data_IF_474904702414
#
_entry.id   IF_474904702414
#
_cell.length_a   1.000
_cell.length_b   1.000
_cell.length_c   1.000
_cell.angle_alpha   90.00
_cell.angle_beta   90.00
_cell.angle_gamma   90.00
#
_symmetry.space_group_name_H-M   'P 1'
#
loop_
_entity.id
_entity.type
_entity.pdbx_description
1 polymer ?
#
# COMPACT_ATOMS: atom_id res chain seq x y z
N UNK A 1 44.74 12.81 -8.46
CA UNK A 1 44.16 11.83 -8.86
C UNK A 1 42.80 12.80 -8.92
N UNK A 2 42.28 13.05 -10.09
CA UNK A 2 41.98 14.45 -10.50
C UNK A 2 39.85 14.07 -10.28
N UNK A 3 39.21 15.05 -9.53
CA UNK A 3 38.03 15.24 -9.40
C UNK A 3 37.27 15.61 -10.82
N UNK A 4 36.20 14.56 -11.16
CA UNK A 4 35.89 15.04 -11.98
C UNK A 4 34.17 15.83 -12.08
N UNK A 5 34.36 17.02 -11.85
CA UNK A 5 33.35 18.11 -11.87
C UNK A 5 31.91 17.47 -13.17
N UNK A 6 31.41 16.06 -12.35
CA UNK A 6 30.13 15.73 -13.65
C UNK A 6 28.91 17.06 -13.37
N UNK A 7 29.55 17.66 -14.40
CA UNK A 7 28.62 19.09 -15.10
C UNK A 7 27.36 18.51 -15.01
N UNK A 8 26.22 18.86 -14.34
CA UNK A 8 24.83 18.16 -14.66
C UNK A 8 24.42 18.80 -15.79
N UNK A 9 24.03 18.05 -16.87
CA UNK A 9 23.45 18.56 -18.05
C UNK A 9 22.07 19.09 -17.62
N UNK A 10 21.44 20.26 -17.39
CA UNK A 10 20.18 20.58 -17.44
C UNK A 10 19.19 19.80 -18.00
N UNK A 11 18.38 19.04 -18.11
CA UNK A 11 17.44 18.42 -18.78
C UNK A 11 17.11 19.07 -19.47
N UNK A 12 17.06 19.22 -21.14
CA UNK A 12 16.35 20.36 -21.93
C UNK A 12 14.87 20.21 -21.59
N UNK A 13 14.12 20.86 -20.61
CA UNK A 13 12.61 20.64 -20.44
C UNK A 13 11.98 20.32 -21.67
N UNK A 14 10.79 19.61 -21.96
CA UNK A 14 10.65 19.13 -23.29
C UNK A 14 10.06 21.07 -24.26
N UNK A 15 10.17 21.13 -24.94
CA UNK A 15 9.61 22.31 -25.54
C UNK A 15 8.03 21.90 -26.15
N UNK A 16 7.33 21.33 -25.19
CA UNK A 16 6.16 21.08 -25.70
C UNK A 16 5.21 22.50 -26.70
N UNK A 17 5.39 22.72 -27.72
CA UNK A 17 5.01 23.85 -28.51
C UNK A 17 4.51 24.95 -28.18
N UNK A 18 5.39 25.63 -27.49
CA UNK A 18 5.69 27.33 -27.23
C UNK A 18 4.92 28.27 -29.11
N UNK A 19 4.85 26.74 -30.18
CA UNK A 19 4.23 28.12 -31.22
C UNK A 19 2.92 28.81 -30.60
N UNK A 20 2.52 29.94 -31.22
CA UNK A 20 1.59 30.55 -31.06
C UNK A 20 0.27 30.06 -31.74
N UNK A 21 -0.68 30.02 -31.15
CA UNK A 21 -1.78 29.27 -31.68
C UNK A 21 -2.02 29.89 -32.89
N UNK A 22 -2.48 28.89 -33.67
CA UNK A 22 -2.97 29.40 -34.99
C UNK A 22 -3.79 30.76 -35.72
N UNK A 23 -4.85 31.07 -34.18
CA UNK A 23 -5.44 31.57 -34.14
C UNK A 23 -4.40 33.20 -33.93
N UNK A 24 -3.73 33.06 -33.09
CA UNK A 24 -2.97 34.33 -32.92
C UNK A 24 -2.39 34.57 -33.98
N UNK A 25 -1.58 33.62 -34.81
CA UNK A 25 -0.65 34.18 -35.98
C UNK A 25 -1.72 34.79 -37.02
N UNK A 26 -2.66 34.18 -37.26
CA UNK A 26 -3.92 34.49 -38.13
C UNK A 26 -4.35 36.32 -37.78
N UNK A 27 -4.70 36.38 -36.87
CA UNK A 27 -5.00 37.74 -36.02
C UNK A 27 -3.90 39.04 -35.80
N UNK A 28 -2.39 38.51 -35.27
CA UNK A 28 -1.80 39.20 -36.21
C UNK A 28 -1.07 40.07 -37.48
N UNK A 29 -1.31 38.13 -38.26
CA UNK A 29 -1.43 39.08 -39.68
C UNK A 29 -2.57 39.88 -40.58
N UNK A 30 -3.51 39.71 -39.57
CA UNK A 30 -4.69 40.77 -40.04
C UNK A 30 -4.27 42.34 -39.46
N UNK A 31 -3.60 42.27 -38.19
CA UNK A 31 -3.35 43.64 -37.42
C UNK A 31 -2.24 44.08 -38.65
N UNK A 32 -1.39 43.17 -39.27
CA UNK A 32 -0.42 43.83 -39.59
C UNK A 32 -1.13 44.47 -40.86
N UNK A 33 -1.66 43.65 -41.90
CA UNK A 33 -2.40 44.26 -43.35
C UNK A 33 -3.48 45.37 -42.83
N UNK A 34 -3.80 44.96 -41.93
CA UNK A 34 -5.23 46.77 -41.33
C UNK A 34 -4.05 47.73 -41.12
N UNK A 35 -3.00 47.74 -40.45
CA UNK A 35 -1.44 48.55 -40.63
C UNK A 35 -1.70 49.22 -41.43
N UNK A 36 -1.16 48.24 -42.90
CA UNK A 36 -0.77 49.11 -43.79
C UNK A 36 -1.60 49.35 -44.62
N UNK A 37 -2.82 49.31 -44.60
CA UNK A 37 -4.27 50.03 -45.23
C UNK A 37 -4.33 51.19 -44.52
N UNK A 38 -3.81 51.37 -43.22
CA UNK A 38 -4.49 52.76 -42.79
C UNK A 38 -3.28 53.44 -43.42
N UNK A 39 -1.69 53.26 -42.85
CA UNK A 39 -0.51 54.05 -43.56
C UNK A 39 -1.03 54.45 -45.13
N UNK A 40 -1.59 54.27 -45.99
CA UNK A 40 -1.36 54.39 -47.69
C UNK A 40 -3.00 55.29 -47.32
N UNK A 41 -3.65 55.18 -46.33
CA UNK A 41 -4.88 56.06 -46.25
C UNK A 41 -4.44 57.43 -45.68
N UNK A 42 -3.36 57.39 -44.61
CA UNK A 42 -2.51 58.62 -44.22
C UNK A 42 -1.81 59.09 -45.65
N UNK A 43 -1.21 58.66 -46.03
CA UNK A 43 -0.35 59.39 -47.19
C UNK A 43 -1.42 59.85 -48.12
N UNK A 44 -2.70 59.26 -48.19
CA UNK A 44 -4.01 59.74 -49.29
C UNK A 44 -4.16 61.02 -48.57
N UNK A 45 -4.54 61.05 -47.37
CA UNK A 45 -4.85 62.31 -46.20
C UNK A 45 -3.99 63.59 -46.29
N UNK A 46 -2.28 63.22 -46.14
CA UNK A 46 -1.61 64.12 -46.75
C UNK A 46 -1.18 64.48 -47.88
N UNK A 47 -1.07 63.70 -49.02
CA UNK A 47 -1.94 64.20 -50.67
C UNK A 47 -2.82 65.18 -50.39
N UNK A 48 -4.28 64.55 -50.43
CA UNK A 48 -4.89 65.90 -50.22
C UNK A 48 -5.06 67.23 -49.42
N UNK A 49 -4.41 67.20 -48.31
CA UNK A 49 -4.22 68.11 -47.59
C UNK A 49 -3.72 69.40 -48.42
N UNK A 50 -2.54 69.04 -49.21
CA UNK A 50 -1.33 69.45 -49.57
C UNK A 50 -2.32 69.80 -50.98
N UNK A 51 -3.03 69.06 -51.99
CA UNK A 51 -3.59 69.91 -52.90
C UNK A 51 -4.75 70.88 -51.90
N UNK A 52 -5.89 70.68 -51.10
CA UNK A 52 -6.55 71.81 -50.29
C UNK A 52 -5.97 73.10 -49.94
N UNK A 53 -5.07 72.76 -49.43
CA UNK A 53 -4.13 73.77 -49.36
C UNK A 53 -3.51 75.24 -50.18
N UNK A 54 -3.20 74.15 -51.23
CA UNK A 54 -2.69 74.95 -52.65
C UNK A 54 -3.61 75.75 -53.77
N UNK A 55 -5.30 75.22 -53.88
CA UNK A 55 -5.83 75.08 -54.69
C UNK A 55 -7.06 75.89 -53.74
N UNK A 56 -7.49 75.13 -52.32
CA UNK A 56 -8.74 75.90 -51.96
C UNK A 56 -9.74 75.68 -51.93
N UNK A 57 -10.27 74.84 -53.15
CA UNK A 57 -11.44 74.55 -54.38
C UNK A 57 -12.37 73.93 -53.33
N UNK A 58 -13.62 73.79 -53.60
CA UNK A 58 -14.24 73.37 -52.80
C UNK A 58 -14.68 71.93 -53.09
N UNK A 59 -14.26 71.43 -54.24
CA UNK A 59 -13.60 69.51 -54.54
C UNK A 59 -12.32 69.09 -53.96
N UNK A 60 -11.54 70.15 -53.59
CA UNK A 60 -10.51 69.73 -52.98
C UNK A 60 -10.59 69.75 -51.58
N UNK A 61 -11.15 70.53 -50.68
CA UNK A 61 -12.22 70.31 -49.50
C UNK A 61 -12.93 69.21 -49.15
N UNK A 62 -13.59 69.09 -50.24
CA UNK A 62 -14.63 67.77 -49.94
C UNK A 62 -13.82 66.41 -50.42
N UNK A 63 -12.65 66.27 -51.14
CA UNK A 63 -11.34 65.40 -50.73
C UNK A 63 -10.77 64.97 -49.57
N UNK A 64 -10.33 66.07 -49.31
CA UNK A 64 -9.78 66.57 -47.79
C UNK A 64 -10.68 65.28 -46.87
N UNK A 65 -11.97 65.98 -46.98
CA UNK A 65 -12.98 65.09 -46.16
C UNK A 65 -13.27 63.69 -46.37
N UNK A 66 -13.59 63.63 -47.34
CA UNK A 66 -13.68 61.85 -47.89
C UNK A 66 -12.51 60.92 -47.37
N UNK A 67 -11.05 61.88 -47.78
CA UNK A 67 -10.01 61.20 -47.03
C UNK A 67 -9.92 60.99 -45.31
N UNK A 68 -10.05 62.21 -45.02
CA UNK A 68 -10.16 62.13 -43.13
C UNK A 68 -11.11 60.87 -42.60
N UNK A 69 -12.51 60.73 -43.78
CA UNK A 69 -13.41 59.80 -42.94
C UNK A 69 -13.11 58.81 -43.58
N UNK A 70 -12.67 57.68 -44.11
CA UNK A 70 -12.24 56.55 -44.76
C UNK A 70 -10.53 56.54 -44.06
N UNK A 71 -10.00 57.34 -43.25
CA UNK A 71 -8.95 57.60 -42.21
C UNK A 71 -9.72 57.20 -40.68
N UNK A 72 -10.85 57.55 -40.12
CA UNK A 72 -11.20 57.17 -39.26
C UNK A 72 -11.70 55.79 -39.22
N UNK A 73 -12.60 55.55 -40.46
CA UNK A 73 -12.61 54.11 -40.56
C UNK A 73 -11.63 52.91 -40.00
N UNK A 74 -10.58 53.25 -41.10
CA UNK A 74 -9.44 52.63 -40.79
C UNK A 74 -9.04 52.60 -39.65
N UNK A 75 -8.64 52.92 -38.98
CA UNK A 75 -8.25 53.15 -37.47
C UNK A 75 -9.19 52.67 -36.48
N UNK A 76 -10.88 52.52 -36.69
CA UNK A 76 -11.79 51.72 -35.81
C UNK A 76 -11.89 50.43 -36.17
N UNK A 77 -11.60 49.98 -37.42
CA UNK A 77 -11.41 48.29 -37.92
C UNK A 77 -9.40 48.21 -37.07
N UNK A 78 -8.37 49.39 -37.43
CA UNK A 78 -7.55 48.49 -36.48
C UNK A 78 -7.95 48.27 -35.08
N UNK A 79 -8.63 49.22 -34.49
CA UNK A 79 -8.42 48.77 -32.99
C UNK A 79 -9.67 47.65 -32.69
N UNK A 80 -10.34 47.79 -33.87
CA UNK A 80 -11.12 46.29 -33.29
C UNK A 80 -10.16 44.80 -34.10
N UNK A 81 -9.45 44.96 -34.83
CA UNK A 81 -8.42 43.84 -35.05
C UNK A 81 -7.52 43.32 -33.72
N UNK A 82 -7.24 44.80 -33.40
CA UNK A 82 -6.13 44.64 -32.48
C UNK A 82 -6.68 44.23 -30.79
N UNK A 83 -7.75 44.51 -30.80
CA UNK A 83 -8.55 43.88 -29.62
C UNK A 83 -8.91 42.48 -30.19
N UNK A 84 -9.01 41.80 -31.18
CA UNK A 84 -9.19 40.45 -31.14
C UNK A 84 -8.04 39.44 -31.07
N UNK A 85 -6.88 40.10 -31.32
CA UNK A 85 -5.24 39.56 -31.28
C UNK A 85 -5.52 39.35 -29.81
N UNK A 86 -5.62 40.18 -28.91
CA UNK A 86 -5.27 40.58 -27.33
C UNK A 86 -5.94 39.40 -26.67
N UNK A 87 -7.55 39.27 -27.04
CA UNK A 87 -8.68 38.24 -27.14
C UNK A 87 -7.90 36.66 -27.14
N UNK A 88 -7.36 36.51 -28.58
CA UNK A 88 -6.61 35.80 -28.97
C UNK A 88 -5.22 35.01 -28.36
N UNK A 89 -4.80 36.29 -27.45
CA UNK A 89 -3.16 35.87 -27.00
C UNK A 89 -4.27 35.43 -25.38
N UNK A 90 -4.61 35.99 -24.94
CA UNK A 90 -5.47 35.41 -23.70
C UNK A 90 -5.99 34.07 -23.66
N UNK A 91 -6.75 33.76 -25.10
CA UNK A 91 -7.69 32.61 -24.91
C UNK A 91 -5.89 31.31 -25.45
N UNK A 92 -5.04 31.73 -25.70
CA UNK A 92 -3.54 31.03 -25.92
C UNK A 92 -2.91 30.84 -24.28
N UNK A 93 -2.88 31.90 -23.49
CA UNK A 93 -2.29 31.76 -22.53
C UNK A 93 -3.25 30.75 -21.51
N UNK A 94 -4.55 30.95 -21.64
CA UNK A 94 -5.13 29.59 -20.94
C UNK A 94 -4.93 28.39 -21.35
N UNK A 95 -5.19 28.22 -22.89
CA UNK A 95 -4.63 26.74 -23.49
C UNK A 95 -3.36 26.41 -23.21
N UNK A 96 -2.22 27.06 -22.67
CA UNK A 96 -1.16 26.73 -22.34
C UNK A 96 -0.92 26.27 -20.35
N UNK A 97 -1.74 27.41 -20.05
CA UNK A 97 -1.66 26.84 -18.40
C UNK A 97 -2.53 25.77 -18.34
N UNK A 98 -3.58 25.17 -19.39
CA UNK A 98 -4.21 24.12 -18.90
C UNK A 98 -3.04 22.85 -19.55
N UNK A 99 -2.29 23.15 -20.74
CA UNK A 99 -1.51 22.08 -21.13
C UNK A 99 -0.45 21.86 -19.80
N UNK A 100 0.22 22.94 -19.14
CA UNK A 100 0.87 22.55 -18.15
C UNK A 100 0.27 22.09 -16.56
N UNK A 101 -1.31 21.99 -16.64
CA UNK A 101 -1.92 21.80 -15.56
C UNK A 101 -2.05 20.10 -15.69
N UNK A 102 -2.50 19.66 -17.08
CA UNK A 102 -2.30 18.58 -17.70
C UNK A 102 -1.35 17.54 -17.55
N UNK A 103 -0.31 18.31 -17.63
CA UNK A 103 1.32 17.65 -17.92
C UNK A 103 1.42 17.43 -15.81
N UNK A 104 1.19 18.16 -15.26
CA UNK A 104 1.22 18.37 -13.90
C UNK A 104 0.02 17.12 -12.87
N UNK A 105 -0.77 16.92 -13.61
CA UNK A 105 -1.41 16.37 -12.67
C UNK A 105 -1.45 14.95 -13.55
N UNK A 106 -1.16 14.03 -14.41
CA UNK A 106 -0.08 13.33 -15.43
C UNK A 106 1.02 13.14 -14.37
N UNK A 107 1.91 13.77 -13.95
CA UNK A 107 3.00 13.25 -13.28
C UNK A 107 2.61 13.14 -11.99
N UNK A 108 1.68 13.76 -11.62
CA UNK A 108 1.46 13.48 -10.10
C UNK A 108 0.93 11.85 -10.20
N UNK A 109 -0.47 11.44 -10.93
CA UNK A 109 -0.91 10.13 -11.24
C UNK A 109 0.25 9.06 -11.01
N UNK A 110 1.19 9.14 -12.14
CA UNK A 110 2.58 8.63 -11.87
C UNK A 110 3.20 8.79 -10.78
N UNK A 111 3.17 9.46 -10.22
CA UNK A 111 3.51 9.33 -8.68
C UNK A 111 3.44 8.46 -7.33
N UNK A 112 1.77 8.90 -7.97
CA UNK A 112 0.93 7.77 -6.64
C UNK A 112 0.61 6.64 -7.37
N UNK A 113 0.80 6.42 -8.38
CA UNK A 113 0.85 4.82 -8.83
C UNK A 113 2.07 3.90 -8.50
N UNK A 114 3.16 4.65 -8.62
CA UNK A 114 4.71 4.10 -8.38
C UNK A 114 4.46 4.39 -6.77
N UNK A 115 3.65 4.71 -6.18
CA UNK A 115 3.70 4.63 -4.38
C UNK A 115 2.50 3.56 -4.14
N UNK A 116 1.67 3.45 -4.59
CA UNK A 116 0.55 2.52 -4.74
C UNK A 116 1.56 0.85 -4.77
N UNK A 117 2.12 0.45 -6.08
CA UNK A 117 2.96 -0.57 -6.13
C UNK A 117 4.15 -0.58 -4.89
N UNK A 118 4.52 0.21 -4.45
CA UNK A 118 5.85 0.00 -3.67
C UNK A 118 5.02 -0.39 -2.51
N UNK A 119 3.94 0.48 -1.80
CA UNK A 119 3.47 0.32 -0.41
C UNK A 119 2.43 -1.28 -0.43
N UNK A 120 1.79 -1.77 -1.78
CA UNK A 120 1.63 -3.25 -2.10
C UNK A 120 2.90 -4.12 -1.95
N UNK A 121 3.69 -4.09 -2.41
CA UNK A 121 4.92 -4.48 -2.22
C UNK A 121 5.60 -4.57 -0.49
N UNK A 122 5.58 -3.37 0.41
CA UNK A 122 5.88 -3.47 1.45
C UNK A 122 5.14 -4.44 2.30
N UNK A 123 3.75 -4.47 1.74
CA UNK A 123 2.67 -4.52 2.57
C UNK A 123 2.72 -6.31 2.38
N UNK A 124 2.95 -6.61 1.39
CA UNK A 124 2.41 -8.35 0.95
C UNK A 124 4.05 -8.65 2.00
N UNK A 125 5.56 -8.21 1.52
CA UNK A 125 6.39 -8.56 2.20
C UNK A 125 6.69 -8.49 3.88
N UNK A 126 5.84 -7.51 4.73
CA UNK A 126 5.00 -7.20 5.95
C UNK A 126 4.41 -8.44 6.16
N UNK A 127 3.31 -8.88 5.34
CA UNK A 127 2.14 -9.81 5.96
C UNK A 127 2.87 -11.07 6.09
N UNK A 128 3.89 -11.72 4.63
CA UNK A 128 4.62 -12.76 4.49
C UNK A 128 5.44 -13.10 5.64
N UNK A 129 6.16 -12.36 6.08
CA UNK A 129 7.24 -12.36 7.62
C UNK A 129 6.14 -12.72 8.46
N UNK A 130 5.05 -12.33 8.58
CA UNK A 130 4.28 -12.37 9.98
C UNK A 130 3.52 -13.85 9.89
N UNK A 131 2.99 -14.06 8.78
CA UNK A 131 2.76 -15.13 8.33
C UNK A 131 2.98 -16.32 8.66
N UNK A 132 4.26 -16.33 8.11
CA UNK A 132 5.64 -17.61 7.89
C UNK A 132 5.79 -17.29 9.31
N UNK A 133 6.58 -16.22 10.16
CA UNK A 133 6.61 -16.24 11.64
C UNK A 133 5.42 -17.05 12.77
N UNK A 134 4.09 -16.77 11.94
CA UNK A 134 3.00 -17.20 13.21
C UNK A 134 3.16 -18.92 13.02
N UNK A 135 3.07 -19.41 11.41
CA UNK A 135 3.65 -20.88 10.83
C UNK A 135 4.32 -21.66 11.62
N UNK A 136 5.16 -21.01 11.62
CA UNK A 136 6.53 -21.30 12.14
C UNK A 136 6.20 -21.77 14.19
N UNK A 137 5.29 -20.66 14.59
CA UNK A 137 5.26 -21.10 16.22
C UNK A 137 4.39 -22.18 16.18
N UNK A 138 3.30 -22.28 14.88
CA UNK A 138 2.35 -23.24 15.03
C UNK A 138 2.94 -25.09 14.73
N UNK A 139 4.09 -24.81 13.74
CA UNK A 139 4.84 -25.79 13.36
C UNK A 139 5.26 -26.56 14.75
N UNK A 140 6.27 -25.66 15.35
CA UNK A 140 7.09 -25.92 16.39
C UNK A 140 6.07 -26.69 17.66
N UNK A 141 4.23 -25.86 17.88
CA UNK A 141 4.16 -26.24 18.83
C UNK A 141 3.21 -27.69 18.69
N UNK A 142 3.27 -28.10 17.35
CA UNK A 142 2.66 -29.36 16.66
C UNK A 142 4.03 -30.31 16.85
N UNK A 143 5.04 -29.84 16.14
CA UNK A 143 6.35 -31.16 16.45
C UNK A 143 6.45 -31.34 17.82
N UNK A 144 7.02 -30.39 18.99
CA UNK A 144 6.77 -30.87 20.31
C UNK A 144 5.80 -31.31 20.94
N UNK A 145 4.09 -31.61 20.03
CA UNK A 145 3.39 -32.24 20.55
C UNK A 145 3.68 -33.78 20.23
N UNK A 146 4.17 -33.55 18.87
CA UNK A 146 4.38 -34.86 18.69
C UNK A 146 5.95 -35.87 18.93
N UNK A 147 6.49 -34.74 19.67
CA UNK A 147 8.05 -35.51 20.23
C UNK A 147 7.64 -35.99 21.56
N UNK A 148 6.80 -35.43 22.51
CA UNK A 148 6.27 -35.56 24.17
C UNK A 148 5.40 -37.23 23.77
N UNK A 149 4.81 -37.29 22.54
CA UNK A 149 4.26 -38.83 22.10
C UNK A 149 4.98 -39.68 21.71
N UNK A 150 5.93 -39.05 20.73
CA UNK A 150 6.85 -40.60 20.67
C UNK A 150 7.71 -41.23 21.86
N UNK A 151 8.06 -39.58 22.70
CA UNK A 151 9.20 -40.61 24.37
C UNK A 151 8.02 -41.18 24.97
N UNK A 152 6.79 -40.95 25.47
CA UNK A 152 5.85 -41.30 25.95
C UNK A 152 5.49 -42.95 25.06
N UNK A 153 5.54 -42.88 24.13
CA UNK A 153 5.83 -44.22 23.38
C UNK A 153 6.80 -45.19 23.40
N UNK A 154 8.31 -44.50 23.63
CA UNK A 154 9.70 -44.95 23.54
C UNK A 154 9.74 -45.58 25.02
N UNK A 155 9.25 -44.37 26.05
CA UNK A 155 8.68 -45.02 27.63
C UNK A 155 8.17 -45.85 27.73
N UNK A 156 7.18 -46.38 27.38
CA UNK A 156 6.20 -47.58 27.47
C UNK A 156 7.17 -48.99 26.49
N UNK A 157 7.50 -48.63 26.09
CA UNK A 157 8.36 -49.39 24.99
C UNK A 157 9.65 -50.51 26.05
N UNK A 158 10.04 -49.30 26.50
CA UNK A 158 11.40 -49.29 27.86
C UNK A 158 11.06 -50.13 28.93
N UNK A 159 9.86 -49.64 29.24
CA UNK A 159 9.25 -50.86 30.35
C UNK A 159 8.85 -52.15 30.15
N UNK A 160 8.11 -52.26 29.06
CA UNK A 160 7.72 -53.45 28.42
C UNK A 160 9.27 -54.77 28.50
N UNK A 161 9.88 -53.53 27.86
CA UNK A 161 11.73 -54.82 28.01
C UNK A 161 11.96 -55.00 29.12
N UNK A 162 12.87 -54.35 29.95
CA UNK A 162 12.98 -54.15 31.25
C UNK A 162 12.17 -55.52 31.71
N UNK A 163 10.58 -55.47 32.04
CA UNK A 163 10.18 -56.26 32.06
C UNK A 163 10.44 -57.64 31.49
N UNK A 164 10.63 -57.93 30.29
CA UNK A 164 10.93 -59.06 29.50
C UNK A 164 12.80 -59.59 30.18
N UNK A 165 13.41 -58.51 30.04
CA UNK A 165 14.90 -58.59 30.80
C UNK A 165 14.50 -59.40 31.86
N UNK A 166 14.07 -59.26 32.95
CA UNK A 166 13.84 -59.27 34.37
C UNK A 166 12.79 -60.99 34.67
N UNK A 167 12.24 -60.83 33.39
CA UNK A 167 11.72 -62.55 33.06
C UNK A 167 12.57 -63.12 32.66
N UNK A 168 14.01 -62.86 31.75
CA UNK A 168 14.80 -63.71 31.15
C UNK A 168 15.93 -64.38 32.34
N UNK A 169 16.00 -63.34 33.39
CA UNK A 169 17.04 -63.85 33.84
C UNK A 169 16.30 -64.45 35.21
N UNK A 170 15.53 -64.13 35.33
CA UNK A 170 14.51 -64.75 36.45
C UNK A 170 14.20 -66.73 36.17
N UNK A 171 14.44 -66.65 34.38
CA UNK A 171 14.26 -67.95 33.79
C UNK A 171 15.86 -68.79 33.94
N UNK A 172 17.12 -67.97 33.64
CA UNK A 172 18.14 -68.25 33.73
C UNK A 172 18.34 -69.00 35.15
N UNK A 173 18.35 -67.80 36.50
CA UNK A 173 18.77 -68.49 37.58
C UNK A 173 17.60 -69.68 38.23
N UNK A 174 16.38 -69.80 37.50
CA UNK A 174 15.91 -70.79 38.01
C UNK A 174 16.39 -71.96 37.25
N UNK A 175 16.83 -72.27 35.79
CA UNK A 175 17.69 -73.45 35.52
C UNK A 175 19.27 -73.17 36.24
N UNK A 176 19.76 -72.17 36.57
CA UNK A 176 21.19 -72.33 36.99
C UNK A 176 20.77 -73.38 38.86
N UNK A 177 19.99 -72.84 39.02
CA UNK A 177 19.50 -73.96 40.43
C UNK A 177 19.00 -75.14 40.13
N UNK A 178 18.18 -75.13 39.16
CA UNK A 178 17.57 -76.41 38.59
C UNK A 178 18.90 -77.48 38.70
N UNK A 179 19.81 -77.10 38.13
CA UNK A 179 20.85 -77.79 37.22
C UNK A 179 22.27 -78.11 38.57
N UNK A 180 22.19 -76.75 39.50
CA UNK A 180 23.11 -77.40 40.92
C UNK A 180 22.25 -78.23 41.92
N UNK A 181 20.91 -78.45 41.66
CA UNK A 181 19.75 -79.35 42.45
C UNK A 181 20.16 -80.85 41.40
N UNK A 182 20.49 -81.24 40.46
CA UNK A 182 20.68 -82.13 39.92
C UNK A 182 22.12 -82.75 40.26
N UNK A 183 23.28 -81.99 40.26
CA UNK A 183 24.34 -82.07 40.77
C UNK A 183 24.30 -82.55 42.01
N UNK A 184 23.32 -81.87 42.77
CA UNK A 184 23.27 -82.34 44.45
C UNK A 184 22.56 -83.75 44.51
N UNK A 185 21.81 -84.45 43.41
CA UNK A 185 21.11 -85.68 43.43
C UNK A 185 22.25 -86.76 42.37
N UNK A 186 23.07 -86.27 41.76
CA UNK A 186 23.99 -87.35 41.30
C UNK A 186 25.18 -88.12 42.08
N UNK A 187 25.34 -87.26 43.93
CA UNK A 187 25.76 -87.82 44.79
C UNK A 187 24.70 -88.97 45.54
N UNK A 188 23.59 -88.37 45.48
CA UNK A 188 22.65 -89.37 46.56
C UNK A 188 22.15 -90.13 45.63
N UNK A 189 22.76 -91.14 44.88
CA UNK A 189 22.06 -92.40 43.90
C UNK A 189 23.05 -93.77 44.98
N UNK A 190 23.27 -93.82 45.88
CA UNK A 190 23.43 -95.20 46.92
C UNK A 190 22.98 -95.12 48.04
N UNK A 191 22.26 -95.81 48.30
CA UNK A 191 21.63 -96.34 49.79
C UNK A 191 20.22 -95.11 49.40
N UNK A 192 18.39 -95.11 49.78
CA UNK A 192 18.35 -96.83 50.29
C UNK A 192 16.92 -96.62 49.67
N UNK A 193 16.17 -97.91 49.48
CA UNK A 193 14.64 -98.25 49.48
C UNK A 193 14.07 -98.56 50.19
N UNK A 194 12.62 -98.63 50.34
CA UNK A 194 11.80 -99.42 51.22
C UNK A 194 11.00 -97.94 51.74
N UNK A 195 9.37 -98.20 51.97
CA UNK A 195 8.56 -98.88 52.06
C UNK A 195 7.54 -98.12 52.55
N UNK A 196 5.55 -98.58 51.70
CA UNK A 196 4.52 -98.49 52.48
C UNK A 196 3.98 -97.07 52.24
N UNK A 197 2.99 -96.81 51.72
CA UNK A 197 1.62 -96.92 51.50
C UNK A 197 0.37 -96.96 52.59
N UNK A 198 -0.32 -96.67 51.70
CA UNK A 198 -1.87 -96.70 52.51
C UNK A 198 -2.05 -94.75 52.78
N UNK A 199 -3.75 -94.44 52.33
CA UNK A 199 -4.79 -94.58 52.13
C UNK A 199 -5.79 -93.82 51.05
N UNK A 200 -6.54 -94.06 50.77
CA UNK A 200 -7.22 -92.91 50.00
C UNK A 200 -8.39 -92.84 50.05
N UNK A 201 -8.89 -91.51 49.64
CA UNK A 201 -10.16 -90.80 49.63
C UNK A 201 -10.33 -89.12 49.64
N UNK A 202 -11.03 -88.38 48.39
CA UNK A 202 -11.83 -88.59 47.56
C UNK A 202 -11.84 -87.22 46.89
N UNK A 203 -12.30 -87.20 45.48
CA UNK A 203 -12.34 -86.44 44.50
C UNK A 203 -13.74 -85.02 44.38
N UNK A 204 -13.41 -83.87 43.80
CA UNK A 204 -14.71 -83.20 43.87
C UNK A 204 -14.10 -81.86 42.56
N UNK A 205 -14.87 -81.49 41.65
CA UNK A 205 -14.06 -80.57 40.97
C UNK A 205 -15.19 -80.79 39.85
N UNK A 206 -15.21 -79.77 38.60
CA UNK A 206 -15.92 -78.32 38.95
C UNK A 206 -16.80 -77.51 37.76
N UNK A 207 -17.35 -76.36 37.96
CA UNK A 207 -17.96 -75.43 36.99
C UNK A 207 -19.48 -75.05 37.21
N UNK A 208 -19.17 -73.95 37.68
CA UNK A 208 -20.49 -73.43 36.17
C UNK A 208 -20.19 -71.92 35.80
N UNK A 209 -20.37 -71.69 34.21
CA UNK A 209 -19.96 -70.53 33.43
C UNK A 209 -20.89 -69.81 33.04
N UNK A 210 -21.06 -68.95 31.72
CA UNK A 210 -21.32 -68.02 31.02
C UNK A 210 -22.49 -67.10 32.01
N UNK A 211 -22.48 -66.05 31.42
CA UNK A 211 -22.99 -65.54 29.49
C UNK A 211 -21.60 -63.88 29.70
N UNK A 212 -22.02 -64.06 28.12
CA UNK A 212 -21.25 -63.14 27.18
C UNK A 212 -21.46 -61.66 27.31
N UNK A 213 -20.83 -60.73 26.82
CA UNK A 213 -20.86 -59.29 26.26
C UNK A 213 -22.04 -59.17 25.22
N UNK A 214 -22.16 -57.92 24.82
CA UNK A 214 -21.85 -57.44 23.64
C UNK A 214 -20.86 -56.07 23.90
N UNK A 215 -20.26 -55.42 23.15
CA UNK A 215 -19.78 -53.86 22.97
C UNK A 215 -20.83 -52.71 22.47
N UNK A 216 -19.98 -51.43 22.55
CA UNK A 216 -20.28 -50.44 21.94
C UNK A 216 -21.00 -49.55 21.19
N UNK A 217 -21.14 -48.30 22.15
CA UNK A 217 -21.18 -47.45 20.97
C UNK A 217 -20.57 -46.30 22.11
N UNK A 218 -19.78 -45.36 21.80
CA UNK A 218 -19.74 -44.31 20.66
C UNK A 218 -20.58 -43.32 20.84
N UNK A 219 -20.25 -42.32 21.03
CA UNK A 219 -21.03 -40.59 20.83
C UNK A 219 -22.11 -40.27 21.61
N UNK A 220 -21.82 -38.69 21.91
CA UNK A 220 -22.63 -37.78 22.48
C UNK A 220 -23.30 -37.85 23.75
N UNK A 221 -22.80 -37.26 25.01
CA UNK A 221 -23.50 -36.50 26.03
C UNK A 221 -24.37 -34.99 24.93
N UNK A 222 -25.77 -34.31 25.36
CA UNK A 222 -26.95 -33.95 24.64
C UNK A 222 -26.40 -32.16 24.90
N UNK A 223 -27.18 -31.37 23.96
CA UNK A 223 -27.35 -30.07 23.37
C UNK A 223 -27.78 -29.46 24.46
N UNK A 224 -27.10 -28.21 24.50
CA UNK A 224 -27.38 -26.97 25.63
C UNK A 224 -27.89 -26.60 26.90
N UNK A 225 -27.08 -25.71 27.20
CA UNK A 225 -27.42 -24.96 27.42
C UNK A 225 -26.69 -23.28 27.40
N UNK A 226 -27.83 -22.17 27.54
CA UNK A 226 -27.23 -21.02 26.85
C UNK A 226 -26.61 -19.77 27.58
N UNK A 227 -26.16 -19.00 28.01
CA UNK A 227 -25.52 -17.76 28.34
C UNK A 227 -24.18 -17.44 27.64
N UNK A 228 -24.61 -16.49 27.11
CA UNK A 228 -23.19 -15.55 26.00
C UNK A 228 -22.82 -15.05 27.05
N UNK A 229 -21.57 -14.07 27.19
CA UNK A 229 -20.58 -13.02 27.17
C UNK A 229 -19.66 -12.82 26.12
N UNK A 230 -19.97 -11.98 25.15
CA UNK A 230 -19.51 -11.73 23.92
C UNK A 230 -18.07 -10.50 23.82
N UNK A 231 -17.43 -10.91 23.65
CA UNK A 231 -15.66 -10.41 23.45
C UNK A 231 -16.03 -8.72 22.99
N UNK A 232 -15.38 -8.00 23.25
CA UNK A 232 -15.21 -6.56 22.76
C UNK A 232 -14.82 -7.10 21.57
N UNK A 233 -15.95 -6.41 20.50
CA UNK A 233 -15.49 -6.36 19.04
C UNK A 233 -14.95 -4.73 18.95
N UNK A 234 -13.93 -5.04 18.70
CA UNK A 234 -13.11 -3.36 18.09
C UNK A 234 -13.77 -3.05 17.19
N UNK A 235 -13.94 -1.92 16.28
CA UNK A 235 -14.63 -1.50 14.91
C UNK A 235 -15.94 -0.81 14.65
N UNK A 236 -16.28 -0.09 15.39
CA UNK A 236 -17.09 1.14 14.52
C UNK A 236 -17.59 2.25 15.57
N UNK A 237 -17.09 3.57 14.93
CA UNK A 237 -17.57 4.62 15.51
C UNK A 237 -18.94 4.96 15.02
N UNK A 238 -19.64 5.04 16.06
CA UNK A 238 -21.06 5.45 16.15
C UNK A 238 -21.37 6.89 16.23
N UNK A 239 -21.87 7.82 15.46
CA UNK A 239 -22.67 8.85 15.70
C UNK A 239 -24.00 9.35 16.56
N UNK A 240 -23.27 10.31 17.19
CA UNK A 240 -24.38 10.77 18.16
C UNK A 240 -23.51 12.54 18.89
N UNK A 241 -23.95 13.35 18.25
CA UNK A 241 -24.89 14.48 19.14
C UNK A 241 -24.41 15.20 20.14
N UNK A 242 -24.66 16.33 20.00
CA UNK A 242 -23.82 17.62 21.16
C UNK A 242 -24.62 18.16 22.22
N UNK A 243 -24.03 18.79 22.90
CA UNK A 243 -23.94 19.82 23.81
C UNK A 243 -24.27 19.80 24.90
N UNK A 244 -23.94 21.05 25.90
CA UNK A 244 -23.55 21.13 27.36
C UNK A 244 -22.39 20.23 27.85
N UNK A 245 -21.49 20.76 28.79
CA UNK A 245 -21.22 22.26 29.65
C UNK A 245 -19.90 22.29 30.19
N UNK A 246 -19.26 23.30 30.37
CA UNK A 246 -18.77 24.33 30.14
C UNK A 246 -17.34 24.93 31.19
N UNK A 247 -16.91 26.33 30.20
CA UNK A 247 -16.20 27.41 30.98
C UNK A 247 -14.66 27.43 30.50
N UNK A 248 -13.87 27.36 29.88
CA UNK A 248 -12.64 28.32 29.98
C UNK A 248 -12.76 28.82 28.91
N UNK A 249 -12.08 30.26 28.39
CA UNK A 249 -12.02 30.59 26.89
C UNK A 249 -10.72 30.95 26.99
N UNK A 250 -9.62 30.80 25.77
CA UNK A 250 -9.21 32.26 25.22
C UNK A 250 -9.09 32.27 23.92
N UNK A 251 -9.29 33.40 23.12
CA UNK A 251 -8.95 34.23 21.77
C UNK A 251 -9.58 33.38 20.32
N UNK A 252 -10.07 33.62 20.01
CA UNK A 252 -10.93 33.47 18.59
C UNK A 252 -9.53 33.79 17.72
N UNK A 253 -10.31 32.95 16.55
CA UNK A 253 -9.81 33.23 14.98
C UNK A 253 -8.26 32.86 14.40
N UNK A 254 -8.56 32.37 13.20
CA UNK A 254 -7.29 31.91 12.55
C UNK A 254 -6.53 33.48 11.89
N UNK A 255 -5.46 33.75 11.86
CA UNK A 255 -4.52 34.19 11.01
C UNK A 255 -2.86 33.56 11.32
N UNK A 256 -2.82 33.54 9.82
CA UNK A 256 -1.26 33.11 10.29
C UNK A 256 -0.43 34.00 10.53
N UNK A 257 1.05 33.84 11.44
CA UNK A 257 1.31 35.34 12.06
C UNK A 257 2.13 35.89 10.56
N UNK A 258 2.12 36.77 10.46
CA UNK A 258 2.74 37.92 9.20
C UNK A 258 4.32 38.49 9.58
N UNK A 259 5.06 37.29 9.06
CA UNK A 259 6.24 37.94 8.39
C UNK A 259 6.52 38.88 7.95
N UNK A 260 7.57 40.04 8.06
CA UNK A 260 8.37 40.28 7.31
C UNK A 260 7.73 41.37 6.85
N UNK A 261 7.39 42.84 6.77
CA UNK A 261 6.55 43.55 5.97
C UNK A 261 8.07 44.45 5.50
N UNK A 262 8.79 44.14 4.31
CA UNK A 262 9.67 44.81 3.43
C UNK A 262 8.67 45.92 2.55
N UNK A 263 9.41 46.99 3.41
CA UNK A 263 8.84 48.51 2.43
C UNK A 263 9.20 48.31 1.47
N UNK A 264 8.22 48.80 0.20
CA UNK A 264 8.58 48.59 -1.24
C UNK A 264 9.54 50.55 -1.38
N UNK A 265 10.91 50.60 -1.82
CA UNK A 265 11.43 51.80 -2.84
C UNK A 265 12.65 52.31 -1.54
N UNK A 266 13.17 51.29 -1.86
CA UNK A 266 14.79 52.45 -1.81
C UNK A 266 15.78 51.64 -2.51
N UNK A 267 16.74 52.13 -3.04
CA UNK A 267 17.69 51.37 -3.83
C UNK A 267 19.20 51.34 -3.38
N UNK A 268 19.74 49.81 -3.24
CA UNK A 268 20.76 50.20 -1.79
C UNK A 268 21.75 51.33 -2.88
N UNK A 269 22.57 52.00 -1.85
CA UNK A 269 23.37 53.20 -1.90
C UNK A 269 24.98 52.51 -1.98
N UNK A 270 25.79 52.73 -3.00
CA UNK A 270 27.15 51.57 -2.65
C UNK A 270 27.72 52.58 -2.16
N UNK A 271 28.45 51.60 -1.21
CA UNK A 271 29.49 52.05 -0.27
C UNK A 271 30.87 51.47 -1.08
N UNK A 272 32.26 52.13 -1.07
CA UNK A 272 33.40 51.66 -1.50
C UNK A 272 33.79 51.42 -1.07
#
# INVERSE_FOLDING_TARGET
MARVVKKSTRAKKATGSTAASAVVVKTQKAVDAASKSLDAQLDRVAKAKARAQKSNTAAAKTSLANANSKAKELRAKLAMVKMDLAKAKAMDAVRLAEAVAKEKVSTLADSLSRKADKDLAAALKAFEARWLKAREKAHAKKIKAAEKKAEAKIKAAAKKAAAKAKALEKKVAAKLKAEAQKAKKAVVKKASSAKKAGSAKKAGRPKKATAAKPAKRVGRPKKATTAAKPAKRVGRPKKATAAAAAKKAPARRGRPPKAGATRRGRPPKKAA
#
